data_IF_453578395988
#
_entry.id   IF_453578395988
#
_cell.length_a   1.000
_cell.length_b   1.000
_cell.length_c   1.000
_cell.angle_alpha   90.00
_cell.angle_beta   90.00
_cell.angle_gamma   90.00
#
_symmetry.space_group_name_H-M   'P 1'
#
loop_
_entity.id
_entity.type
_entity.pdbx_description
1 polymer ?
#
# COMPACT_ATOMS: atom_id res chain seq x y z
N UNK A 1 8.19 17.74 -74.50
CA UNK A 1 7.46 18.14 -73.30
C UNK A 1 8.14 16.70 -72.46
N UNK A 2 7.54 17.03 -71.79
CA UNK A 2 7.73 16.15 -69.87
C UNK A 2 9.11 16.19 -69.07
N UNK A 3 9.24 17.74 -68.60
CA UNK A 3 10.51 17.61 -67.65
C UNK A 3 9.46 16.76 -66.19
N UNK A 4 10.67 16.06 -65.15
CA UNK A 4 10.13 15.84 -64.28
C UNK A 4 10.40 16.41 -63.21
N UNK A 5 9.53 15.93 -61.91
CA UNK A 5 9.11 17.05 -60.69
C UNK A 5 10.01 16.25 -59.96
N UNK A 6 10.77 17.29 -59.32
CA UNK A 6 11.84 17.30 -58.44
C UNK A 6 10.93 17.03 -56.95
N UNK A 7 11.25 15.56 -56.33
CA UNK A 7 11.05 15.33 -54.45
C UNK A 7 12.27 15.83 -53.91
N UNK A 8 12.04 17.23 -53.10
CA UNK A 8 12.51 17.60 -51.62
C UNK A 8 11.41 18.17 -51.14
N UNK A 9 11.10 17.65 -49.97
CA UNK A 9 10.25 18.24 -49.11
C UNK A 9 10.21 17.78 -47.92
N UNK A 10 10.96 16.97 -47.35
CA UNK A 10 10.69 16.36 -45.87
C UNK A 10 10.72 17.27 -44.26
N UNK A 11 9.38 17.75 -44.20
CA UNK A 11 8.69 18.47 -43.45
C UNK A 11 9.32 18.07 -42.12
N UNK A 12 10.69 18.74 -41.31
CA UNK A 12 10.08 18.40 -39.98
C UNK A 12 8.97 18.10 -39.15
N UNK A 13 8.73 17.24 -38.66
CA UNK A 13 7.71 17.59 -37.54
C UNK A 13 8.02 18.12 -36.38
N UNK A 14 7.50 18.89 -35.54
CA UNK A 14 7.96 19.93 -34.22
C UNK A 14 8.05 18.90 -33.32
N UNK A 15 8.96 18.45 -32.65
CA UNK A 15 9.24 17.55 -31.48
C UNK A 15 7.92 17.32 -30.46
N UNK A 16 7.70 16.59 -30.42
CA UNK A 16 6.61 16.05 -29.31
C UNK A 16 7.61 16.37 -27.88
N UNK A 17 6.83 17.42 -27.66
CA UNK A 17 8.06 18.27 -26.17
C UNK A 17 7.16 17.04 -25.05
N UNK A 18 8.19 16.65 -24.68
CA UNK A 18 8.34 15.67 -23.77
C UNK A 18 7.65 15.95 -22.58
N UNK A 19 6.51 15.27 -22.91
CA UNK A 19 4.91 15.56 -21.40
C UNK A 19 5.78 14.99 -20.32
N UNK A 20 6.73 13.63 -20.27
CA UNK A 20 6.91 13.26 -19.02
C UNK A 20 7.74 13.68 -18.00
N UNK A 21 8.39 14.76 -18.43
CA UNK A 21 9.34 15.39 -17.36
C UNK A 21 9.08 16.69 -16.51
N UNK A 22 7.38 16.78 -16.36
CA UNK A 22 7.01 18.10 -15.79
C UNK A 22 5.84 17.13 -14.60
N UNK A 23 5.63 16.30 -14.41
CA UNK A 23 4.92 15.29 -13.62
C UNK A 23 5.78 15.12 -12.50
N UNK A 24 6.93 15.04 -11.78
CA UNK A 24 7.97 14.82 -10.84
C UNK A 24 7.91 15.58 -9.69
N UNK A 25 7.01 16.92 -10.04
CA UNK A 25 7.22 17.90 -9.03
C UNK A 25 5.33 17.63 -8.46
N UNK A 26 5.31 16.69 -7.66
CA UNK A 26 3.52 16.01 -7.26
C UNK A 26 2.94 16.99 -6.19
N UNK A 27 3.69 17.96 -5.53
CA UNK A 27 3.24 19.01 -4.11
C UNK A 27 3.22 20.20 -4.84
N UNK A 28 2.62 20.89 -5.28
CA UNK A 28 2.04 21.90 -5.75
C UNK A 28 0.58 22.05 -4.61
N UNK A 29 1.54 23.10 -3.52
CA UNK A 29 0.90 24.07 -2.66
C UNK A 29 1.46 23.88 -0.64
N UNK A 30 2.19 22.76 -0.54
CA UNK A 30 2.60 22.26 0.77
C UNK A 30 3.98 22.25 0.43
N UNK A 31 5.10 22.64 1.40
CA UNK A 31 6.36 22.51 1.22
C UNK A 31 6.70 20.89 1.39
N UNK A 32 7.29 20.57 0.16
CA UNK A 32 7.64 18.95 0.39
C UNK A 32 8.25 17.80 1.43
N UNK A 33 9.15 18.88 2.32
CA UNK A 33 9.46 18.50 3.77
C UNK A 33 8.46 19.00 4.79
N UNK A 34 7.40 19.02 4.79
CA UNK A 34 6.37 19.60 5.84
C UNK A 34 6.06 18.39 6.28
N UNK A 35 5.36 18.22 7.41
CA UNK A 35 4.31 16.86 7.95
C UNK A 35 3.14 17.07 7.22
N UNK A 36 2.44 15.90 7.01
CA UNK A 36 1.09 15.92 6.57
C UNK A 36 0.42 16.64 7.73
N UNK A 37 -0.72 17.34 7.53
CA UNK A 37 -1.85 17.96 7.90
C UNK A 37 -2.85 18.00 7.32
N UNK A 38 -4.13 17.85 8.34
CA UNK A 38 -5.52 18.10 8.47
C UNK A 38 -5.65 19.56 7.27
N UNK A 39 -5.28 20.85 8.10
CA UNK A 39 -5.13 21.82 8.09
C UNK A 39 -4.29 22.38 6.66
N UNK A 40 -3.60 21.85 5.69
CA UNK A 40 -2.87 21.71 4.32
C UNK A 40 -3.90 21.37 3.92
N UNK A 41 -4.16 20.18 3.87
CA UNK A 41 -5.11 19.60 2.91
C UNK A 41 -6.51 20.60 2.83
N UNK A 42 -7.25 21.29 3.71
CA UNK A 42 -7.85 21.99 3.73
C UNK A 42 -7.82 23.62 2.99
N UNK A 43 -6.49 23.82 2.99
CA UNK A 43 -5.83 25.02 2.55
C UNK A 43 -6.21 25.28 0.99
N UNK A 44 -5.70 23.95 0.73
CA UNK A 44 -5.41 23.35 -0.47
C UNK A 44 -6.90 23.44 -1.17
N UNK A 45 -7.95 22.67 -0.69
CA UNK A 45 -9.43 22.47 -1.10
C UNK A 45 -10.00 23.78 -0.95
N UNK A 46 -10.03 24.80 -0.26
CA UNK A 46 -10.31 26.37 -0.03
C UNK A 46 -10.35 26.98 -1.28
N UNK A 47 -9.32 26.69 -1.78
CA UNK A 47 -9.07 27.39 -3.15
C UNK A 47 -9.15 26.29 -4.17
N UNK A 48 -10.10 25.31 -4.42
CA UNK A 48 -10.43 24.89 -5.57
C UNK A 48 -11.70 24.83 -5.79
N UNK A 49 -11.60 25.14 -7.36
CA UNK A 49 -13.19 25.28 -7.82
C UNK A 49 -13.63 24.09 -8.26
N UNK A 50 -12.74 22.70 -8.21
CA UNK A 50 -13.37 21.77 -9.05
C UNK A 50 -12.34 20.30 -8.27
N UNK A 51 -12.62 19.39 -8.06
CA UNK A 51 -12.09 18.82 -7.96
C UNK A 51 -12.23 17.24 -8.26
N UNK A 52 -11.45 16.76 -9.18
CA UNK A 52 -11.62 15.16 -9.91
C UNK A 52 -11.45 14.06 -9.61
N UNK A 53 -12.20 13.20 -8.98
CA UNK A 53 -11.57 11.91 -8.55
C UNK A 53 -11.67 10.73 -9.84
N UNK A 54 -10.57 9.95 -10.02
CA UNK A 54 -10.67 8.82 -10.87
C UNK A 54 -10.05 7.55 -10.16
N UNK A 55 -10.78 7.02 -10.31
CA UNK A 55 -10.28 5.08 -10.22
C UNK A 55 -9.41 4.64 -11.40
N UNK A 56 -8.50 5.56 -11.19
CA UNK A 56 -6.74 4.95 -12.11
C UNK A 56 -5.75 5.27 -11.29
N UNK A 57 -4.78 5.17 -10.97
CA UNK A 57 -3.20 5.00 -10.66
C UNK A 57 -2.78 6.96 -11.29
N UNK A 58 -2.03 7.42 -10.70
CA UNK A 58 -1.55 8.72 -11.57
C UNK A 58 -1.39 8.61 -12.95
N UNK A 59 -0.94 7.62 -13.14
CA UNK A 59 -0.20 7.36 -14.61
C UNK A 59 -1.06 6.78 -15.46
N UNK A 60 -2.52 6.22 -15.00
CA UNK A 60 -3.68 6.06 -15.83
C UNK A 60 -5.29 6.99 -15.58
N UNK A 61 -4.45 8.09 -15.30
CA UNK A 61 -5.89 8.92 -15.05
C UNK A 61 -6.29 9.45 -16.66
N UNK A 62 -5.82 9.65 -17.22
CA UNK A 62 -5.80 9.98 -18.42
C UNK A 62 -6.61 8.80 -19.58
N UNK A 63 -6.66 7.55 -19.07
CA UNK A 63 -7.58 6.19 -19.52
C UNK A 63 -8.69 6.60 -20.25
N UNK A 64 -9.14 6.56 -21.54
CA UNK A 64 -10.77 7.27 -21.50
C UNK A 64 -12.08 6.55 -21.07
N UNK A 65 -11.29 4.67 -20.31
CA UNK A 65 -12.49 4.02 -19.52
C UNK A 65 -12.06 4.36 -17.75
N UNK A 66 -11.16 5.14 -17.66
CA UNK A 66 -11.05 5.40 -16.16
C UNK A 66 -12.55 5.77 -15.85
N UNK A 67 -13.26 5.49 -14.77
CA UNK A 67 -14.32 5.25 -14.24
C UNK A 67 -13.89 7.20 -13.25
N UNK A 68 -14.61 8.18 -13.17
CA UNK A 68 -14.38 9.37 -12.87
C UNK A 68 -15.75 10.62 -12.29
N UNK A 69 -15.44 11.03 -11.03
CA UNK A 69 -16.63 12.23 -10.90
C UNK A 69 -16.16 13.34 -10.64
N UNK A 70 -16.80 14.28 -10.78
CA UNK A 70 -16.28 15.68 -10.52
C UNK A 70 -16.91 16.37 -9.66
N UNK A 71 -16.45 17.00 -8.94
CA UNK A 71 -16.96 17.37 -7.48
C UNK A 71 -16.43 18.96 -7.20
N UNK A 72 -17.44 19.58 -7.04
CA UNK A 72 -17.85 21.52 -6.72
C UNK A 72 -18.37 21.97 -5.69
N UNK A 73 -18.48 23.00 -5.07
CA UNK A 73 -19.32 23.93 -4.21
C UNK A 73 -18.99 23.01 -2.47
N UNK A 74 -20.12 23.11 -2.19
CA UNK A 74 -20.47 21.76 -1.05
C UNK A 74 -19.94 20.83 -1.28
N UNK A 75 -19.77 20.06 -2.58
CA UNK A 75 -19.08 18.44 -2.15
C UNK A 75 -17.79 18.53 -2.22
N UNK A 76 -17.24 19.54 -2.20
CA UNK A 76 -15.29 20.42 -1.82
C UNK A 76 -15.68 20.10 -0.27
N UNK A 77 -16.70 20.91 0.23
CA UNK A 77 -16.56 20.69 1.68
C UNK A 77 -16.74 19.43 2.39
N UNK A 78 -17.50 18.69 1.66
CA UNK A 78 -17.74 17.31 2.46
C UNK A 78 -16.57 16.40 2.32
N UNK A 79 -15.81 16.34 0.85
CA UNK A 79 -14.79 15.81 0.77
C UNK A 79 -13.64 16.22 1.69
N UNK A 80 -13.41 17.88 1.57
CA UNK A 80 -12.24 18.09 2.50
C UNK A 80 -12.53 17.52 4.06
N UNK A 81 -14.28 16.87 4.05
CA UNK A 81 -14.10 16.52 5.74
C UNK A 81 -13.83 14.95 5.51
N UNK A 82 -14.02 13.99 4.88
CA UNK A 82 -13.25 13.30 4.47
C UNK A 82 -12.05 12.59 4.67
N UNK A 83 -11.47 13.47 4.05
CA UNK A 83 -9.78 13.37 3.65
C UNK A 83 -9.09 14.13 4.85
N UNK A 84 -9.84 14.24 5.96
CA UNK A 84 -8.93 14.72 6.88
C UNK A 84 -7.67 13.56 7.83
N UNK A 85 -7.12 13.65 7.95
CA UNK A 85 -6.04 13.05 8.14
C UNK A 85 -5.58 13.47 9.52
N UNK A 86 -4.84 11.86 9.86
CA UNK A 86 -3.96 12.10 11.42
C UNK A 86 -2.78 13.05 10.90
N UNK A 87 -2.70 13.99 11.82
CA UNK A 87 -1.60 15.32 11.55
C UNK A 87 -0.37 14.49 12.02
N UNK A 88 0.58 14.92 11.13
CA UNK A 88 2.39 14.90 11.29
C UNK A 88 2.28 12.91 10.31
N UNK A 89 1.49 12.49 9.77
CA UNK A 89 2.13 11.35 8.63
C UNK A 89 2.52 10.22 9.66
N UNK A 90 2.25 9.15 9.27
CA UNK A 90 2.67 7.73 9.37
C UNK A 90 4.06 7.19 9.88
N UNK A 91 5.14 8.24 9.08
CA UNK A 91 6.47 8.10 8.59
C UNK A 91 7.24 6.77 7.62
N UNK A 92 5.88 5.80 7.20
CA UNK A 92 6.05 5.35 6.26
C UNK A 92 5.71 5.62 4.64
N UNK A 93 7.01 5.18 4.01
CA UNK A 93 7.29 5.33 2.56
C UNK A 93 7.16 4.37 1.69
N UNK A 94 5.95 3.81 1.74
CA UNK A 94 5.72 2.52 0.84
C UNK A 94 5.57 3.08 -0.70
N UNK A 95 5.80 2.63 -1.30
CA UNK A 95 6.18 2.66 -3.06
C UNK A 95 4.94 2.65 -4.14
N UNK A 96 4.06 2.14 -3.38
CA UNK A 96 3.09 1.84 -4.26
C UNK A 96 2.48 3.20 -4.92
N UNK A 97 1.67 3.18 -6.30
CA UNK A 97 1.40 4.45 -6.53
C UNK A 97 0.25 5.26 -6.07
N UNK A 98 -0.62 4.49 -5.32
CA UNK A 98 -1.97 4.33 -4.67
C UNK A 98 -3.18 4.91 -5.86
N UNK A 99 -4.18 4.44 -5.02
CA UNK A 99 -5.31 4.68 -6.51
C UNK A 99 -6.85 4.92 -5.78
N UNK A 100 -7.60 5.51 -5.67
CA UNK A 100 -8.16 6.56 -6.79
C UNK A 100 -7.51 7.39 -7.08
N UNK A 101 -7.12 8.66 -7.82
CA UNK A 101 -6.14 9.51 -7.96
C UNK A 101 -7.49 10.87 -7.56
N UNK A 102 -6.97 11.48 -7.29
CA UNK A 102 -7.63 12.98 -6.67
C UNK A 102 -6.62 14.26 -7.29
N UNK A 103 -7.18 14.72 -8.70
CA UNK A 103 -6.96 16.27 -9.06
C UNK A 103 -8.20 16.91 -8.17
N UNK A 104 -7.04 17.97 -7.84
CA UNK A 104 -7.32 19.70 -7.33
C UNK A 104 -7.23 20.56 -8.54
N UNK A 105 -8.18 21.41 -8.65
CA UNK A 105 -8.23 22.30 -9.71
C UNK A 105 -9.00 23.61 -9.36
N UNK A 106 -8.37 24.80 -9.66
CA UNK A 106 -8.48 26.11 -9.84
C UNK A 106 -9.94 26.56 -10.36
N UNK A 107 -10.06 28.03 -10.26
CA UNK A 107 -10.46 28.66 -11.13
C UNK A 107 -10.44 28.81 -12.44
N UNK A 108 -9.35 28.58 -12.62
CA UNK A 108 -8.82 28.95 -14.35
C UNK A 108 -8.57 26.77 -14.74
N UNK A 109 -8.67 26.20 -14.16
CA UNK A 109 -8.84 24.79 -14.46
C UNK A 109 -7.63 24.26 -14.60
N UNK A 110 -6.78 25.05 -13.66
CA UNK A 110 -5.17 24.10 -13.31
C UNK A 110 -5.32 23.54 -12.79
N UNK A 111 -4.26 22.26 -13.15
CA UNK A 111 -4.12 21.11 -11.20
C UNK A 111 -3.43 22.14 -10.45
N UNK A 112 -3.54 22.19 -9.54
CA UNK A 112 -3.05 22.83 -8.17
C UNK A 112 -2.92 21.97 -7.20
N UNK A 113 -3.18 20.61 -7.10
CA UNK A 113 -2.80 18.95 -6.10
C UNK A 113 -2.94 17.87 -6.82
N UNK A 114 -2.30 17.18 -6.47
CA UNK A 114 -2.81 15.71 -7.00
C UNK A 114 -2.43 15.25 -5.74
N UNK A 115 -3.25 13.89 -5.34
CA UNK A 115 -3.17 13.07 -4.24
C UNK A 115 -3.85 11.70 -4.56
N UNK A 116 -3.61 10.62 -4.03
CA UNK A 116 -3.62 9.36 -4.14
C UNK A 116 -4.26 8.59 -2.78
N UNK A 117 -5.26 7.61 -3.17
CA UNK A 117 -5.62 6.62 -1.55
C UNK A 117 -4.48 5.64 -1.66
N UNK A 118 -3.65 5.76 -0.56
CA UNK A 118 -2.55 4.76 -0.63
C UNK A 118 -3.10 3.14 0.35
N UNK A 119 -3.33 2.08 -0.25
CA UNK A 119 -3.70 1.02 0.62
C UNK A 119 -5.04 1.35 0.82
N UNK A 120 -6.01 2.13 0.48
CA UNK A 120 -7.42 2.37 0.82
C UNK A 120 -7.77 3.40 2.13
N UNK A 121 -6.31 3.50 2.97
CA UNK A 121 -6.23 3.83 4.02
C UNK A 121 -5.70 4.71 4.34
N UNK A 122 -4.62 5.16 3.22
CA UNK A 122 -3.81 6.58 3.69
C UNK A 122 -4.00 7.70 2.76
N UNK A 123 -3.62 8.69 2.44
CA UNK A 123 -3.37 9.59 1.75
C UNK A 123 -1.99 10.06 1.12
N UNK A 124 -1.62 10.11 -0.41
CA UNK A 124 -0.14 10.47 -0.46
C UNK A 124 -0.41 12.21 -1.01
N UNK A 125 0.82 12.48 -1.55
CA UNK A 125 0.63 13.77 -2.08
C UNK A 125 0.74 14.93 -0.97
N UNK A 126 0.50 14.93 0.00
CA UNK A 126 0.41 15.65 1.03
C UNK A 126 1.88 15.88 1.99
N UNK A 127 2.12 16.72 1.74
CA UNK A 127 3.69 16.84 2.74
C UNK A 127 5.18 15.73 2.11
N UNK A 128 5.71 15.63 3.61
CA UNK A 128 6.96 14.78 2.94
C UNK A 128 6.35 13.01 3.59
N UNK A 129 5.26 12.76 3.49
CA UNK A 129 5.11 11.36 3.35
C UNK A 129 3.67 10.90 3.17
N UNK A 130 3.06 9.52 3.68
CA UNK A 130 1.92 9.16 3.88
C UNK A 130 1.28 9.77 5.03
N UNK A 131 -0.46 9.71 4.88
CA UNK A 131 -1.05 10.22 5.86
C UNK A 131 -2.23 9.13 6.43
N UNK A 132 -2.29 8.82 7.76
CA UNK A 132 -3.68 8.12 7.41
C UNK A 132 -4.79 9.14 7.64
N UNK A 133 -5.63 8.00 6.74
CA UNK A 133 -7.03 8.79 6.86
C UNK A 133 -7.66 8.51 8.85
N UNK A 134 -8.36 9.48 8.90
CA UNK A 134 -8.87 9.60 9.58
C UNK A 134 -10.43 8.66 9.83
N UNK A 135 -11.35 8.49 8.81
CA UNK A 135 -12.03 7.57 8.42
C UNK A 135 -11.96 7.25 6.82
N UNK A 136 -11.48 6.49 6.89
CA UNK A 136 -10.94 5.81 5.67
C UNK A 136 -12.66 4.93 4.90
N UNK A 137 -13.26 3.97 5.60
CA UNK A 137 -14.21 3.69 5.77
C UNK A 137 -15.34 4.75 4.68
N UNK A 138 -15.65 5.94 5.64
CA UNK A 138 -16.32 6.78 5.35
C UNK A 138 -16.28 7.50 3.78
N UNK A 139 -14.66 7.20 3.49
CA UNK A 139 -14.45 8.35 2.58
C UNK A 139 -14.95 6.90 1.10
N UNK A 140 -14.36 6.10 1.32
CA UNK A 140 -15.05 4.68 0.47
C UNK A 140 -16.55 4.81 0.12
N UNK A 141 -17.03 4.70 1.23
CA UNK A 141 -18.94 4.75 1.11
C UNK A 141 -19.39 6.02 0.53
N UNK A 142 -18.63 7.31 0.88
CA UNK A 142 -19.27 8.18 -0.02
C UNK A 142 -18.89 8.08 -1.41
N UNK A 143 -17.74 7.89 -1.63
CA UNK A 143 -16.77 7.36 -3.33
C UNK A 143 -18.21 6.33 -4.19
N UNK A 144 -18.43 5.22 -3.60
CA UNK A 144 -19.13 4.01 -3.98
C UNK A 144 -20.46 4.77 -4.17
N UNK A 145 -20.99 5.51 -2.91
CA UNK A 145 -22.62 6.43 -3.62
C UNK A 145 -22.54 7.06 -4.99
N UNK A 146 -21.43 7.61 -5.26
CA UNK A 146 -21.30 8.06 -6.63
C UNK A 146 -20.68 7.71 -7.91
N UNK A 147 -20.61 6.24 -7.65
CA UNK A 147 -20.50 5.29 -8.69
C UNK A 147 -18.70 5.09 -8.80
N UNK A 148 -18.37 5.11 -7.68
CA UNK A 148 -16.83 5.27 -7.95
C UNK A 148 -16.93 3.94 -6.76
N UNK A 149 -16.67 2.50 -6.93
CA UNK A 149 -16.58 1.12 -5.93
C UNK A 149 -15.18 0.55 -5.90
N UNK A 150 -14.49 0.81 -6.65
CA UNK A 150 -13.38 0.15 -6.53
C UNK A 150 -12.65 0.44 -5.33
N UNK A 151 -12.55 1.44 -4.03
CA UNK A 151 -12.00 1.91 -2.69
C UNK A 151 -12.63 0.80 -1.77
N UNK A 152 -14.02 1.01 -1.64
CA UNK A 152 -15.13 0.21 -0.88
C UNK A 152 -14.83 -1.59 -1.59
N UNK A 153 -14.99 -2.09 -2.26
CA UNK A 153 -14.60 -2.87 -2.60
C UNK A 153 -13.44 -3.64 -2.80
N UNK A 154 -12.54 -3.03 -2.37
CA UNK A 154 -10.93 -2.93 -2.12
C UNK A 154 -10.97 -3.35 -0.70
N UNK A 155 -11.22 -2.16 0.36
CA UNK A 155 -11.50 -2.62 1.74
C UNK A 155 -12.55 -3.98 2.34
N UNK A 156 -13.67 -3.97 1.28
CA UNK A 156 -14.04 -5.59 1.83
C UNK A 156 -13.38 -6.09 1.94
N UNK A 157 -12.45 -6.47 0.20
CA UNK A 157 -11.71 -7.76 0.10
C UNK A 157 -10.35 -7.78 1.46
N UNK A 158 -9.91 -6.59 1.56
CA UNK A 158 -8.69 -6.34 2.98
C UNK A 158 -9.33 -6.79 4.02
N UNK A 159 -10.67 -6.18 4.24
CA UNK A 159 -11.56 -6.63 5.59
C UNK A 159 -11.37 -8.25 5.89
N UNK A 160 -11.92 -9.13 4.79
CA UNK A 160 -11.95 -10.80 4.09
C UNK A 160 -10.97 -11.31 4.92
N UNK A 161 -9.44 -10.24 3.97
CA UNK A 161 -7.87 -11.23 4.05
C UNK A 161 -7.93 -11.00 5.54
N UNK A 162 -7.63 -9.70 6.18
CA UNK A 162 -7.45 -9.88 7.41
C UNK A 162 -8.16 -10.59 8.65
N UNK A 163 -9.41 -10.51 8.36
CA UNK A 163 -10.17 -11.58 9.18
C UNK A 163 -9.71 -13.40 8.73
N UNK A 164 -9.15 -13.59 7.52
CA UNK A 164 -8.38 -15.03 7.34
C UNK A 164 -6.98 -14.78 8.27
N UNK A 165 -6.34 -14.00 7.42
CA UNK A 165 -5.02 -13.83 8.90
C UNK A 165 -5.34 -14.02 10.37
N UNK A 166 -5.76 -13.68 10.60
CA UNK A 166 -6.24 -13.53 12.44
C UNK A 166 -6.51 -14.67 12.77
N UNK A 167 -7.23 -15.30 11.71
CA UNK A 167 -7.62 -16.36 12.03
C UNK A 167 -6.23 -17.95 11.80
N UNK A 168 -5.97 -17.67 10.66
CA UNK A 168 -4.38 -18.71 10.86
C UNK A 168 -3.55 -18.12 11.72
N UNK A 169 -3.33 -17.32 12.20
CA UNK A 169 -3.07 -16.59 13.51
C UNK A 169 -3.02 -17.71 14.51
N UNK A 170 -4.10 -16.99 14.98
CA UNK A 170 -5.01 -18.17 16.19
C UNK A 170 -4.80 -19.89 16.07
N UNK A 171 -5.07 -20.00 14.72
CA UNK A 171 -4.75 -21.31 14.68
C UNK A 171 -3.44 -21.51 14.86
N UNK A 172 -2.56 -20.96 14.40
CA UNK A 172 -0.84 -21.27 14.52
C UNK A 172 -0.54 -21.12 15.94
N UNK A 173 -1.09 -20.15 16.97
CA UNK A 173 -0.99 -20.13 18.24
C UNK A 173 -1.40 -21.00 19.02
N UNK A 174 -3.11 -21.68 18.65
CA UNK A 174 -3.22 -23.02 19.43
C UNK A 174 -2.51 -24.48 19.03
N UNK A 175 -1.76 -24.43 17.49
CA UNK A 175 -1.21 -25.59 17.27
C UNK A 175 -0.06 -25.43 18.17
N UNK A 176 0.42 -23.99 18.82
CA UNK A 176 1.98 -24.10 19.65
C UNK A 176 2.43 -25.22 20.90
N UNK A 177 3.70 -25.49 20.18
CA UNK A 177 4.05 -26.56 21.45
C UNK A 177 3.78 -26.65 22.89
N UNK A 178 3.75 -27.82 24.00
CA UNK A 178 3.47 -27.83 25.10
C UNK A 178 4.38 -26.78 25.57
N UNK A 179 3.64 -25.97 26.67
CA UNK A 179 4.50 -24.79 27.43
C UNK A 179 4.62 -23.52 26.71
N UNK A 180 4.68 -23.68 25.01
CA UNK A 180 5.16 -22.11 24.53
C UNK A 180 4.03 -21.30 24.23
N UNK A 181 2.75 -22.02 23.97
CA UNK A 181 1.49 -20.88 23.77
C UNK A 181 1.47 -19.43 23.80
N UNK A 182 2.14 -19.02 25.40
CA UNK A 182 2.23 -17.57 25.36
C UNK A 182 3.38 -17.04 24.53
N UNK A 183 4.60 -17.18 24.62
CA UNK A 183 5.14 -17.02 24.11
C UNK A 183 5.01 -17.22 22.43
N UNK A 184 4.37 -18.03 21.84
CA UNK A 184 3.92 -18.11 20.38
C UNK A 184 3.09 -16.72 19.67
N UNK A 185 1.80 -16.61 21.18
CA UNK A 185 0.94 -15.53 20.93
C UNK A 185 1.83 -14.39 21.08
N UNK A 186 2.40 -13.94 21.60
CA UNK A 186 3.55 -12.51 21.85
C UNK A 186 4.30 -12.56 20.53
N UNK A 187 5.15 -13.75 19.94
CA UNK A 187 5.53 -13.42 18.78
C UNK A 187 4.25 -13.26 17.61
N UNK A 188 3.57 -13.51 17.76
CA UNK A 188 2.58 -13.56 16.37
C UNK A 188 2.02 -12.23 16.52
N UNK A 189 2.07 -11.73 17.56
CA UNK A 189 1.53 -10.01 17.38
C UNK A 189 2.94 -8.84 17.05
N UNK A 190 3.92 -9.94 17.06
CA UNK A 190 5.18 -8.64 16.90
C UNK A 190 5.46 -7.82 18.07
N UNK A 191 5.51 -8.77 19.22
CA UNK A 191 5.84 -7.72 20.50
C UNK A 191 7.81 -7.80 20.95
N UNK A 192 7.69 -6.71 21.47
CA UNK A 192 8.96 -6.52 21.49
C UNK A 192 9.83 -7.57 22.05
N UNK A 193 11.24 -7.97 21.10
CA UNK A 193 11.76 -9.70 21.65
C UNK A 193 10.72 -11.07 22.01
N UNK A 194 9.43 -10.99 21.54
CA UNK A 194 9.16 -12.22 21.52
C UNK A 194 9.97 -13.25 20.71
N UNK A 195 10.44 -13.08 19.64
CA UNK A 195 10.77 -14.19 18.86
C UNK A 195 11.68 -14.55 19.76
N UNK A 196 13.15 -13.77 20.31
CA UNK A 196 14.01 -14.10 21.41
C UNK A 196 13.32 -15.17 22.26
N UNK A 197 13.09 -14.66 23.13
CA UNK A 197 11.64 -15.33 24.35
C UNK A 197 11.02 -16.39 23.75
N UNK A 198 10.66 -16.38 22.25
CA UNK A 198 9.91 -17.88 22.44
C UNK A 198 11.48 -18.94 21.84
N UNK A 199 12.47 -18.33 20.86
CA UNK A 199 13.98 -19.01 21.25
C UNK A 199 13.97 -19.78 21.86
N UNK A 200 14.34 -18.68 23.21
CA UNK A 200 14.99 -19.23 24.66
C UNK A 200 13.98 -19.97 25.44
N UNK A 201 12.74 -20.25 25.20
CA UNK A 201 12.14 -20.90 25.89
C UNK A 201 11.67 -22.11 24.84
N UNK A 202 11.41 -22.31 24.01
CA UNK A 202 12.02 -23.62 23.39
C UNK A 202 13.52 -24.47 24.07
N UNK A 203 14.44 -23.63 23.79
CA UNK A 203 15.77 -24.27 23.61
C UNK A 203 15.54 -24.98 25.32
N UNK A 204 14.88 -24.08 26.45
CA UNK A 204 14.70 -24.90 28.01
C UNK A 204 13.79 -25.77 27.71
N UNK A 205 12.99 -26.08 27.10
CA UNK A 205 11.84 -26.80 27.27
C UNK A 205 11.99 -28.28 26.36
N UNK A 206 12.81 -27.85 25.52
CA UNK A 206 13.16 -29.08 24.44
C UNK A 206 14.66 -29.02 24.53
N UNK A 207 15.47 -29.73 25.55
CA UNK A 207 16.57 -29.17 24.97
C UNK A 207 17.53 -30.29 23.98
N UNK A 208 17.01 -31.18 24.15
CA UNK A 208 17.63 -31.84 23.04
C UNK A 208 17.49 -31.55 21.03
N UNK A 209 18.50 -30.98 20.63
CA UNK A 209 18.32 -30.42 19.43
C UNK A 209 17.66 -30.70 18.16
N UNK A 210 17.70 -32.08 18.27
CA UNK A 210 17.12 -33.15 17.07
C UNK A 210 15.54 -33.27 17.47
N UNK A 211 15.12 -33.13 18.51
CA UNK A 211 13.76 -33.35 18.90
C UNK A 211 13.09 -31.88 18.76
N UNK A 212 13.69 -30.89 19.24
CA UNK A 212 13.42 -29.33 19.04
C UNK A 212 13.34 -28.96 17.31
N UNK A 213 14.42 -29.37 16.67
CA UNK A 213 13.97 -29.49 15.22
C UNK A 213 12.62 -29.67 14.73
N UNK A 214 12.78 -31.20 14.92
CA UNK A 214 11.79 -31.90 14.32
C UNK A 214 10.25 -31.40 14.98
N UNK A 215 10.06 -31.00 16.07
CA UNK A 215 8.79 -29.81 17.11
C UNK A 215 8.44 -28.63 16.01
N UNK A 216 9.75 -27.91 16.10
CA UNK A 216 9.18 -26.49 15.18
C UNK A 216 9.32 -26.50 14.08
N UNK A 217 9.62 -27.80 12.77
CA UNK A 217 9.67 -28.48 11.70
C UNK A 217 7.93 -29.00 11.60
N UNK A 218 7.70 -29.47 12.44
CA UNK A 218 6.33 -29.98 12.55
C UNK A 218 5.19 -29.22 13.09
N UNK A 219 5.29 -27.92 14.14
CA UNK A 219 4.87 -26.44 13.80
C UNK A 219 4.49 -25.53 12.76
N UNK A 220 5.83 -25.40 12.14
CA UNK A 220 6.00 -24.40 11.20
C UNK A 220 5.69 -24.76 9.72
N UNK A 221 4.75 -26.13 10.10
CA UNK A 221 4.06 -26.34 8.54
C UNK A 221 2.82 -26.55 8.79
N UNK A 222 2.01 -25.69 9.95
CA UNK A 222 0.27 -25.85 10.29
C UNK A 222 0.25 -24.43 10.56
N UNK A 223 -1.15 -23.49 9.60
CA UNK A 223 -1.16 -24.52 8.34
C UNK A 223 -0.77 -24.21 7.68
N UNK A 224 -0.13 -25.08 6.15
CA UNK A 224 0.05 -24.92 5.19
C UNK A 224 0.05 -24.07 4.50
N UNK A 225 0.41 -23.08 3.87
CA UNK A 225 0.07 -22.25 2.32
C UNK A 225 -1.50 -22.24 2.37
N UNK A 226 -2.10 -21.30 2.31
CA UNK A 226 -2.92 -20.38 1.65
C UNK A 226 -1.95 -19.68 0.23
N UNK A 227 -2.31 -19.72 -0.97
CA UNK A 227 -2.10 -19.23 -2.22
C UNK A 227 -1.76 -17.75 -1.47
N UNK A 228 -0.45 -17.05 -1.69
CA UNK A 228 0.20 -15.70 -1.68
C UNK A 228 -1.14 -14.87 -1.85
N UNK A 229 -1.50 -13.94 -1.18
CA UNK A 229 -2.56 -13.20 -1.89
C UNK A 229 -1.77 -12.18 -2.86
N UNK A 230 -2.43 -11.53 -4.16
CA UNK A 230 -1.87 -10.67 -4.99
C UNK A 230 -0.75 -9.78 -4.06
N UNK A 231 0.06 -9.73 -4.32
CA UNK A 231 1.02 -8.74 -3.39
C UNK A 231 1.46 -8.91 -1.30
N UNK A 232 0.57 -10.09 -1.28
CA UNK A 232 1.26 -10.45 0.31
C UNK A 232 1.98 -11.40 -0.15
N UNK A 233 3.18 -11.32 1.47
CA UNK A 233 4.15 -11.88 1.55
C UNK A 233 3.49 -13.03 2.47
N UNK A 234 4.43 -14.11 2.87
CA UNK A 234 4.22 -15.10 4.35
C UNK A 234 4.15 -13.96 5.25
N UNK A 235 2.80 -14.62 6.22
CA UNK A 235 2.84 -13.39 7.80
C UNK A 235 4.07 -13.74 8.45
N UNK A 236 4.40 -13.16 8.96
CA UNK A 236 5.35 -13.00 9.91
C UNK A 236 6.15 -13.84 10.58
N UNK A 237 4.87 -14.21 11.35
CA UNK A 237 4.42 -15.13 12.81
C UNK A 237 4.78 -17.16 12.06
N UNK A 238 4.87 -16.89 10.77
CA UNK A 238 5.04 -18.28 9.75
C UNK A 238 6.37 -18.47 10.01
N UNK A 239 7.48 -17.28 9.66
CA UNK A 239 8.73 -17.26 9.56
C UNK A 239 9.25 -17.77 10.85
N UNK A 240 8.98 -17.14 11.90
CA UNK A 240 9.28 -17.62 13.37
C UNK A 240 10.17 -18.62 13.46
N UNK A 241 9.52 -19.62 13.27
CA UNK A 241 9.75 -21.08 13.43
C UNK A 241 11.40 -21.07 12.15
N UNK A 242 10.96 -20.76 11.07
CA UNK A 242 12.02 -20.60 10.44
C UNK A 242 13.12 -19.95 10.81
N UNK A 243 13.51 -18.72 11.15
CA UNK A 243 14.72 -17.98 11.91
C UNK A 243 15.22 -19.12 13.18
N UNK A 244 14.19 -19.70 13.89
CA UNK A 244 14.88 -20.71 15.05
C UNK A 244 15.55 -21.46 14.54
N UNK A 245 15.52 -21.97 12.87
CA UNK A 245 15.58 -23.44 12.48
C UNK A 245 17.25 -22.76 12.16
N UNK A 246 17.36 -21.84 11.77
CA UNK A 246 18.27 -21.04 10.89
C UNK A 246 19.46 -20.92 11.98
N UNK A 247 19.37 -20.05 13.19
CA UNK A 247 19.94 -20.38 13.75
C UNK A 247 21.08 -21.05 14.75
N UNK A 248 19.81 -21.87 14.80
CA UNK A 248 20.32 -23.44 15.00
C UNK A 248 21.19 -24.06 14.07
N UNK A 249 21.88 -23.54 13.43
CA UNK A 249 22.87 -23.33 12.06
C UNK A 249 21.96 -25.02 10.84
N UNK A 250 20.77 -24.27 10.74
CA UNK A 250 20.16 -25.07 9.80
C UNK A 250 19.90 -24.47 8.52
N UNK A 251 21.21 -23.93 7.62
CA UNK A 251 21.15 -23.65 6.55
C UNK A 251 20.16 -24.46 5.63
N UNK A 252 19.04 -23.79 4.77
CA UNK A 252 18.21 -24.39 4.11
C UNK A 252 19.35 -24.35 2.83
N UNK A 253 19.31 -25.15 1.88
CA UNK A 253 20.29 -25.36 0.59
C UNK A 253 18.88 -24.96 -0.24
N UNK A 254 18.70 -23.14 -0.30
CA UNK A 254 18.32 -22.80 -1.59
C UNK A 254 18.99 -23.49 -2.44
N UNK A 255 18.62 -24.60 -3.39
CA UNK A 255 19.43 -24.94 -4.69
C UNK A 255 19.12 -24.23 -6.21
N UNK A 256 19.15 -22.82 -5.75
CA UNK A 256 18.81 -22.20 -7.19
C UNK A 256 20.46 -22.42 -7.97
N UNK A 257 20.49 -23.64 -8.65
CA UNK A 257 21.37 -24.38 -9.98
C UNK A 257 21.43 -23.13 -10.68
N UNK A 258 22.54 -22.31 -11.29
CA UNK A 258 22.72 -21.60 -12.17
C UNK A 258 23.02 -22.96 -13.22
N UNK A 259 22.04 -22.62 -14.19
CA UNK A 259 22.62 -23.14 -15.76
C UNK A 259 23.92 -22.92 -16.11
N UNK A 260 25.02 -23.70 -16.68
CA UNK A 260 25.88 -23.29 -16.95
C UNK A 260 25.42 -22.71 -18.91
#
# INVERSE_FOLDING_TARGET
>A
MSGRPDRRGAGTLPAVTDLSRARDDFSLGVPDDAAPTTAALRQVLDGAAQVVVVEASPDEVDAPDAARITVSGEGIAELARLLAVVDGGTGDRCRCPGWPTILVRDALGRDVAQWTLHHQTGLRGVGDGDADLRDGAALADWLAARGLTGSHETQQLLAEYEAQEEHRRVAWVRAAPPGLTEAAEAASRQDDDAEERLADLAARLYPDPAERIALLLAWAGFPAHAPPVPGGGTPWYELAPERLLTEMGFRRNHGYGRPG
#
